data_IF_424678105316
#
_entry.id   IF_424678105316
#
_cell.length_a   1.000
_cell.length_b   1.000
_cell.length_c   1.000
_cell.angle_alpha   90.00
_cell.angle_beta   90.00
_cell.angle_gamma   90.00
#
_symmetry.space_group_name_H-M   'P 1'
#
loop_
_entity.id
_entity.type
_entity.pdbx_description
1 polymer ?
#
# COMPACT_ATOMS: atom_id res chain seq x y z
N UNK A 1 -3.04 -12.33 4.51
CA UNK A 1 -3.14 -10.79 3.86
C UNK A 1 -2.77 -10.54 2.79
N UNK A 2 -3.13 -9.27 1.94
CA UNK A 2 -2.59 -9.21 1.23
C UNK A 2 -3.25 -7.74 0.16
N UNK A 3 -2.30 -6.60 -0.29
CA UNK A 3 -2.74 -5.42 -0.32
C UNK A 3 -1.61 -5.06 -1.86
N UNK A 4 -2.06 -4.25 -2.71
CA UNK A 4 -1.35 -3.24 -3.77
C UNK A 4 -1.00 -1.56 -3.24
N UNK A 5 0.07 -1.35 -3.55
CA UNK A 5 0.46 0.36 -3.65
C UNK A 5 -0.15 0.67 -5.11
N UNK A 6 -0.78 1.93 -5.54
CA UNK A 6 -1.35 2.53 -6.54
C UNK A 6 -0.56 3.53 -6.56
N UNK A 7 0.59 3.67 -7.48
CA UNK A 7 1.61 4.86 -7.27
C UNK A 7 1.56 5.71 -8.60
N UNK A 8 0.45 5.63 -8.90
CA UNK A 8 0.16 6.66 -10.11
C UNK A 8 0.05 8.41 -9.83
N UNK A 9 0.92 9.00 -10.77
CA UNK A 9 0.97 10.84 -10.96
C UNK A 9 -0.54 11.61 -10.90
N UNK A 10 -0.42 12.10 -9.99
CA UNK A 10 -1.64 13.14 -9.70
C UNK A 10 -2.39 13.27 -10.78
N UNK A 11 -3.80 12.90 -11.33
CA UNK A 11 -4.64 13.01 -12.47
C UNK A 11 -4.54 11.98 -13.28
N UNK A 12 -4.46 10.80 -13.16
CA UNK A 12 -3.92 9.73 -13.47
C UNK A 12 -5.65 8.75 -12.89
N UNK A 13 -6.32 9.35 -12.76
CA UNK A 13 -7.62 8.58 -11.54
C UNK A 13 -7.80 7.06 -11.00
N UNK A 14 -6.36 7.36 -10.14
CA UNK A 14 -6.60 6.92 -8.88
C UNK A 14 -7.58 6.17 -8.47
N UNK A 15 -8.63 8.00 -7.89
CA UNK A 15 -10.05 7.54 -7.34
C UNK A 15 -11.08 6.25 -7.74
N UNK A 16 -10.73 6.83 -9.39
CA UNK A 16 -11.85 5.95 -10.21
C UNK A 16 -11.35 4.75 -10.56
N UNK A 17 -10.06 4.19 -10.00
CA UNK A 17 -9.94 2.89 -10.62
C UNK A 17 -9.84 2.16 -9.13
N UNK A 18 -9.76 2.82 -7.79
CA UNK A 18 -9.91 2.49 -6.24
C UNK A 18 -11.67 1.96 -6.06
N UNK A 19 -12.52 3.08 -6.83
CA UNK A 19 -14.00 2.85 -6.68
C UNK A 19 -14.16 1.46 -7.60
N UNK A 20 -13.95 1.80 -9.09
CA UNK A 20 -14.00 0.34 -9.52
C UNK A 20 -13.42 -0.89 -8.95
N UNK A 21 -12.45 -1.36 -8.64
CA UNK A 21 -11.52 -2.42 -7.75
C UNK A 21 -12.41 -2.67 -6.45
N UNK A 22 -13.40 -1.56 -5.86
CA UNK A 22 -14.08 -1.71 -4.92
C UNK A 22 -15.66 -2.07 -5.44
N UNK A 23 -15.91 -1.49 -6.40
CA UNK A 23 -17.35 -2.22 -6.94
C UNK A 23 -16.84 -3.73 -7.48
N UNK A 24 -15.53 -3.84 -7.86
CA UNK A 24 -15.79 -5.44 -8.31
C UNK A 24 -15.63 -6.18 -7.03
N UNK A 25 -14.87 -6.02 -5.39
CA UNK A 25 -14.80 -6.74 -4.43
C UNK A 25 -16.65 -7.14 -4.20
N UNK A 26 -17.41 -5.47 -4.00
CA UNK A 26 -18.72 -5.36 -3.77
C UNK A 26 -19.99 -6.55 -4.53
N UNK A 27 -19.42 -7.01 -5.82
CA UNK A 27 -19.91 -7.99 -6.39
C UNK A 27 -19.60 -9.31 -6.63
N UNK A 28 -18.17 -9.39 -6.57
CA UNK A 28 -17.96 -10.68 -6.91
C UNK A 28 -17.68 -11.05 -5.42
N UNK A 29 -17.21 -10.54 -4.34
CA UNK A 29 -17.14 -11.20 -3.15
C UNK A 29 -18.21 -10.67 -1.84
N UNK A 30 -19.49 -9.73 -2.36
CA UNK A 30 -20.14 -9.58 -1.40
C UNK A 30 -19.46 -8.79 -0.39
N UNK A 31 -18.74 -8.03 -0.52
CA UNK A 31 -18.01 -7.21 0.88
C UNK A 31 -18.08 -5.91 0.59
N UNK A 32 -18.32 -5.09 1.29
CA UNK A 32 -18.05 -3.95 2.03
C UNK A 32 -16.38 -3.01 1.84
N UNK A 33 -17.11 -1.78 1.12
CA UNK A 33 -15.03 -0.59 1.58
C UNK A 33 -15.13 -0.07 2.22
N UNK A 34 -14.00 0.11 3.11
CA UNK A 34 -13.81 1.19 4.11
C UNK A 34 -12.89 2.12 3.29
N UNK A 35 -13.21 3.60 3.05
CA UNK A 35 -12.00 4.52 2.94
C UNK A 35 -11.55 5.04 3.50
N UNK A 36 -10.37 5.49 3.97
CA UNK A 36 -9.61 6.45 5.01
C UNK A 36 -8.68 7.23 3.92
N UNK A 37 -9.24 8.34 3.89
CA UNK A 37 -8.85 9.39 3.16
C UNK A 37 -8.60 11.28 3.99
N UNK A 38 -7.89 12.12 3.27
CA UNK A 38 -7.56 12.96 4.10
C UNK A 38 -8.74 13.74 4.60
N UNK A 39 -9.32 14.80 5.55
CA UNK A 39 -10.45 15.07 5.88
C UNK A 39 -11.02 16.21 4.46
N UNK A 40 -9.88 16.54 3.65
CA UNK A 40 -10.25 17.78 2.64
C UNK A 40 -11.00 16.62 1.33
N UNK A 41 -10.96 15.55 1.14
CA UNK A 41 -11.07 14.45 0.17
C UNK A 41 -12.55 13.38 0.68
N UNK A 42 -13.02 13.76 2.00
CA UNK A 42 -13.65 12.91 2.41
C UNK A 42 -15.30 13.20 1.82
N UNK A 43 -15.67 14.39 1.57
CA UNK A 43 -16.94 14.99 0.58
C UNK A 43 -16.69 14.12 -0.60
N UNK A 44 -15.76 14.14 -1.05
CA UNK A 44 -15.35 13.41 -2.50
C UNK A 44 -15.69 12.18 -2.56
N UNK A 45 -14.75 11.41 -1.61
CA UNK A 45 -15.11 10.13 -1.55
C UNK A 45 -16.48 9.60 -1.27
N UNK A 46 -17.56 9.99 -0.37
CA UNK A 46 -18.78 10.42 -0.18
C UNK A 46 -19.46 10.39 -1.52
N UNK A 47 -19.32 11.69 -2.14
CA UNK A 47 -19.89 11.30 -3.64
C UNK A 47 -19.63 10.00 -4.73
N UNK A 48 -18.25 9.80 -4.58
CA UNK A 48 -18.31 8.61 -5.24
C UNK A 48 -18.82 7.16 -5.07
N UNK A 49 -18.94 6.83 -3.64
CA UNK A 49 -19.88 6.22 -3.20
C UNK A 49 -21.12 6.07 -3.70
N UNK A 50 -22.04 7.18 -3.08
CA UNK A 50 -23.08 7.60 -4.02
C UNK A 50 -23.40 7.11 -5.36
N UNK A 51 -22.91 8.21 -6.40
CA UNK A 51 -22.92 7.78 -7.58
C UNK A 51 -22.61 6.63 -7.97
N UNK A 52 -21.50 5.84 -7.60
CA UNK A 52 -21.08 4.19 -8.21
C UNK A 52 -21.82 3.14 -6.99
N UNK A 53 -22.45 3.58 -6.23
CA UNK A 53 -23.51 2.54 -5.43
C UNK A 53 -22.32 1.69 -4.70
N UNK A 54 -21.48 2.13 -4.43
CA UNK A 54 -20.66 1.48 -3.08
C UNK A 54 -21.40 1.40 -1.66
N UNK A 55 -21.35 0.17 -1.33
CA UNK A 55 -21.47 -0.31 0.22
C UNK A 55 -20.54 0.03 0.62
N UNK A 56 -20.21 0.39 2.15
CA UNK A 56 -18.99 0.95 2.80
C UNK A 56 -19.23 2.43 4.17
N UNK A 57 -17.71 2.11 4.24
CA UNK A 57 -17.54 3.59 5.27
C UNK A 57 -16.28 4.51 4.55
N UNK A 58 -16.89 6.10 4.41
CA UNK A 58 -15.83 6.56 4.14
C UNK A 58 -15.25 7.70 5.47
N UNK A 59 -14.29 7.32 6.11
CA UNK A 59 -13.45 8.09 7.44
C UNK A 59 -12.59 8.83 7.03
N UNK A 60 -12.16 10.09 7.74
CA UNK A 60 -11.35 10.67 7.78
C UNK A 60 -10.18 10.31 8.82
N UNK A 61 -9.04 10.64 7.79
CA UNK A 61 -7.32 9.94 8.60
C UNK A 61 -7.65 10.99 10.44
N UNK A 62 -8.25 12.40 10.06
CA UNK A 62 -8.39 12.84 11.68
C UNK A 62 -9.35 12.17 12.64
N UNK A 63 -9.78 11.42 12.23
CA UNK A 63 -11.02 10.44 13.47
C UNK A 63 -10.59 8.81 13.26
N UNK A 64 -9.22 8.54 12.63
CA UNK A 64 -9.04 6.83 12.69
C UNK A 64 -8.94 6.37 14.03
N UNK A 65 -8.01 7.39 14.71
CA UNK A 65 -7.92 6.64 16.10
C UNK A 65 -9.07 6.69 17.01
N UNK A 66 -10.09 7.58 16.69
CA UNK A 66 -11.50 7.69 17.50
C UNK A 66 -12.31 6.12 17.38
N UNK A 67 -12.86 6.59 15.49
CA UNK A 67 -13.53 5.42 15.41
C UNK A 67 -13.27 4.14 14.63
N UNK A 68 -12.14 3.85 14.52
CA UNK A 68 -11.68 2.82 14.13
C UNK A 68 -11.50 1.41 15.20
N UNK A 69 -11.62 1.88 16.33
CA UNK A 69 -11.53 0.41 17.22
C UNK A 69 -13.26 0.27 17.74
N UNK A 70 -13.95 1.49 17.34
CA UNK A 70 -15.39 1.26 17.56
C UNK A 70 -16.19 0.78 16.72
N UNK A 71 -15.62 0.32 15.11
CA UNK A 71 -15.95 -0.01 13.83
C UNK A 71 -16.71 -1.76 13.81
N UNK A 72 -17.39 -1.84 14.61
CA UNK A 72 -17.99 -3.92 14.30
C UNK A 72 -18.02 -4.16 13.37
N UNK A 73 -18.19 -3.76 12.30
CA UNK A 73 -18.47 -4.08 10.48
C UNK A 73 -17.20 -4.49 10.62
N UNK A 74 -16.83 -5.28 9.63
CA UNK A 74 -15.80 -6.21 8.98
C UNK A 74 -16.10 -5.36 7.30
N UNK A 75 -14.96 -5.07 6.73
CA UNK A 75 -14.79 -4.81 5.14
C UNK A 75 -13.68 -5.58 5.09
N UNK A 76 -14.31 -5.90 3.65
CA UNK A 76 -13.45 -6.65 2.94
C UNK A 76 -12.45 -5.85 2.50
N UNK A 77 -12.28 -4.82 1.50
CA UNK A 77 -11.59 -4.00 1.38
C UNK A 77 -11.47 -2.50 1.81
N UNK A 78 -10.13 -2.42 1.91
CA UNK A 78 -9.82 -1.37 2.93
C UNK A 78 -8.82 -0.38 1.71
N UNK A 79 -9.11 0.85 1.02
CA UNK A 79 -8.40 1.80 0.27
C UNK A 79 -8.02 2.61 1.36
N UNK A 80 -6.60 2.83 1.41
CA UNK A 80 -5.99 4.14 2.48
C UNK A 80 -5.79 5.33 1.18
N UNK A 81 -6.48 6.11 1.15
CA UNK A 81 -5.59 7.45 0.06
C UNK A 81 -5.08 8.53 0.63
N UNK A 82 -3.99 8.94 0.19
CA UNK A 82 -3.10 9.80 0.36
C UNK A 82 -1.63 8.84 1.48
N UNK A 83 -1.70 7.31 1.03
CA UNK A 83 -1.03 7.05 2.02
C UNK A 83 0.37 7.11 2.43
N UNK A 84 0.94 7.95 1.74
CA UNK A 84 2.38 8.94 2.08
C UNK A 84 2.12 9.71 3.57
N UNK A 85 0.54 10.03 4.12
CA UNK A 85 0.50 10.69 5.40
C UNK A 85 0.85 9.85 6.51
N UNK A 86 0.81 8.39 5.92
CA UNK A 86 1.41 6.92 6.90
C UNK A 86 2.97 6.49 7.01
N UNK A 87 3.76 7.83 7.05
CA UNK A 87 4.72 6.97 6.67
C UNK A 87 5.80 6.84 8.62
N UNK A 88 5.01 7.55 8.92
CA UNK A 88 5.37 7.55 10.27
C UNK A 88 4.70 6.33 11.22
N UNK A 89 5.41 5.21 11.32
CA UNK A 89 5.06 4.01 12.02
C UNK A 89 4.96 4.57 13.48
N UNK A 90 5.74 5.03 14.22
CA UNK A 90 4.94 5.52 15.74
C UNK A 90 3.87 6.56 15.42
N UNK A 91 3.55 7.04 14.72
CA UNK A 91 1.79 8.09 14.98
C UNK A 91 0.64 7.15 15.63
N UNK A 92 0.29 7.73 16.33
CA UNK A 92 -1.17 7.40 16.76
C UNK A 92 -2.13 6.44 15.46
N UNK A 93 -2.12 7.44 14.45
CA UNK A 93 -2.77 7.01 13.26
C UNK A 93 -2.52 5.93 12.49
N UNK A 94 -1.15 5.76 12.30
CA UNK A 94 -0.61 5.06 11.90
C UNK A 94 -0.60 3.14 12.67
N UNK A 95 -0.75 3.27 13.69
CA UNK A 95 -0.95 2.63 14.71
C UNK A 95 -2.41 2.09 15.09
N UNK A 96 -3.03 2.99 14.37
CA UNK A 96 -4.86 2.05 14.74
C UNK A 96 -4.98 1.90 13.41
N UNK A 97 -4.43 2.17 12.70
CA UNK A 97 -4.82 1.65 10.63
C UNK A 97 -4.39 0.47 11.03
N UNK A 98 -2.91 0.12 11.25
CA UNK A 98 -2.33 -1.08 11.35
C UNK A 98 -3.13 -2.11 12.33
N UNK A 99 -3.11 -2.08 13.44
CA UNK A 99 -4.10 -2.79 14.32
C UNK A 99 -5.28 -3.09 13.75
N UNK A 100 -6.21 -2.22 13.15
CA UNK A 100 -7.85 -2.35 12.25
C UNK A 100 -6.94 -3.87 11.64
N UNK A 101 -6.62 -3.30 10.43
CA UNK A 101 -5.68 -4.47 9.25
C UNK A 101 -5.20 -5.78 9.94
N UNK A 102 -4.55 -5.69 11.14
CA UNK A 102 -4.18 -7.21 11.63
C UNK A 102 -5.37 -7.95 12.51
N UNK A 103 -6.42 -6.76 12.90
CA UNK A 103 -7.34 -7.62 13.52
C UNK A 103 -8.44 -8.01 12.64
N UNK A 104 -8.94 -7.16 11.45
CA UNK A 104 -9.75 -7.63 10.54
C UNK A 104 -9.66 -8.20 9.28
N UNK A 105 -7.97 -8.26 8.85
CA UNK A 105 -7.56 -8.60 7.87
C UNK A 105 -8.19 -8.71 7.23
N UNK A 106 -8.40 -7.20 6.25
CA UNK A 106 -8.94 -6.88 4.81
C UNK A 106 -8.09 -7.22 3.96
N UNK A 107 -8.59 -6.96 2.45
CA UNK A 107 -7.53 -6.59 1.66
C UNK A 107 -7.12 -5.43 1.40
N UNK A 108 -5.96 -4.51 1.52
CA UNK A 108 -5.43 -2.89 1.06
C UNK A 108 -4.99 -2.54 -0.04
N UNK A 109 -5.81 -1.35 -0.18
CA UNK A 109 -5.58 -0.79 -1.30
C UNK A 109 -4.80 0.90 -1.11
N UNK A 110 -3.16 0.90 -1.02
CA UNK A 110 -2.57 2.19 -0.74
C UNK A 110 -2.58 2.90 -2.19
N UNK A 111 -3.42 4.24 -2.00
CA UNK A 111 -3.20 5.56 -2.89
C UNK A 111 -2.25 6.77 -2.31
N UNK A 112 -1.46 7.01 -3.49
CA UNK A 112 -0.43 8.11 -3.45
C UNK A 112 0.09 8.07 -5.05
N UNK A 113 0.37 9.57 -4.70
CA UNK A 113 1.16 10.43 -5.92
C UNK A 113 2.77 10.30 -5.76
N UNK A 114 3.28 9.69 -4.69
CA UNK A 114 3.90 9.86 -3.98
C UNK A 114 5.15 8.70 -3.28
N UNK A 115 4.72 7.32 -3.54
CA UNK A 115 5.13 6.42 -2.91
C UNK A 115 6.42 6.17 -1.68
N UNK A 116 7.61 7.28 -2.64
CA UNK A 116 8.14 7.35 -1.24
C UNK A 116 8.98 8.85 -1.58
N UNK A 117 9.96 9.47 -0.75
CA UNK A 117 9.73 10.88 -0.96
C UNK A 117 11.91 10.80 -0.96
N UNK A 118 12.53 10.62 0.25
CA UNK A 118 13.55 10.54 0.41
C UNK A 118 14.71 9.63 0.83
N UNK A 119 13.70 8.55 1.58
CA UNK A 119 14.00 7.73 2.17
C UNK A 119 13.10 6.24 1.85
N UNK A 120 14.05 5.16 1.93
CA UNK A 120 13.30 3.97 1.72
C UNK A 120 12.12 3.13 3.34
N UNK A 121 12.76 3.43 3.74
CA UNK A 121 12.07 3.65 4.99
C UNK A 121 10.98 3.89 5.06
N UNK A 122 10.45 5.10 4.72
CA UNK A 122 9.19 5.93 4.12
C UNK A 122 8.17 4.62 3.32
N UNK A 123 8.88 4.12 2.20
CA UNK A 123 8.04 3.02 1.43
C UNK A 123 7.84 1.58 2.19
N UNK A 124 9.03 1.36 3.27
CA UNK A 124 8.72 0.02 4.47
C UNK A 124 7.60 0.30 5.20
N UNK A 125 7.31 1.69 5.89
CA UNK A 125 6.27 2.03 6.47
C UNK A 125 4.97 1.50 5.85
N UNK A 126 5.03 2.00 4.65
CA UNK A 126 3.98 2.00 4.03
C UNK A 126 3.83 0.14 3.92
N UNK A 127 4.56 0.04 3.23
CA UNK A 127 4.66 -1.70 2.98
C UNK A 127 4.20 -2.72 4.20
N UNK A 128 4.30 -2.09 5.40
CA UNK A 128 4.14 -2.75 6.27
C UNK A 128 2.22 -2.76 6.58
N UNK A 129 1.57 -2.28 6.00
CA UNK A 129 0.41 -2.13 6.30
C UNK A 129 -0.37 -3.19 5.53
N UNK A 130 0.47 -3.47 4.21
CA UNK A 130 -0.32 -4.47 3.63
C UNK A 130 0.59 -5.96 3.62
N UNK A 131 1.28 -6.06 4.23
CA UNK A 131 2.85 -7.15 4.42
C UNK A 131 3.12 -7.56 5.79
N UNK A 132 3.01 -8.50 6.26
CA UNK A 132 3.98 -8.74 7.42
C UNK A 132 5.71 -8.35 7.17
N UNK A 133 6.04 -8.35 8.26
CA UNK A 133 7.68 -7.58 8.35
C UNK A 133 8.54 -8.92 8.04
N UNK A 134 7.86 -10.01 8.87
CA UNK A 134 8.80 -11.43 8.61
C UNK A 134 8.21 -12.37 7.39
N UNK A 135 7.09 -11.60 6.66
CA UNK A 135 6.78 -12.57 5.79
C UNK A 135 7.58 -13.09 4.51
N UNK A 136 7.55 -14.32 4.43
CA UNK A 136 8.55 -14.55 3.00
C UNK A 136 8.28 -13.85 1.76
N UNK A 137 8.91 -12.73 0.89
CA UNK A 137 8.43 -12.45 -0.27
C UNK A 137 9.16 -12.92 -1.04
N UNK A 138 10.31 -13.85 -1.17
CA UNK A 138 10.27 -14.55 -2.08
C UNK A 138 11.49 -14.04 -2.85
N UNK A 139 11.99 -12.84 -2.53
CA UNK A 139 12.64 -12.06 -3.12
C UNK A 139 13.93 -11.76 -1.75
N UNK A 140 15.09 -11.50 -1.94
CA UNK A 140 15.78 -11.03 -1.40
C UNK A 140 16.56 -9.57 -1.44
N UNK A 141 17.39 -8.54 -1.33
CA UNK A 141 18.07 -7.86 -1.34
C UNK A 141 18.95 -8.17 -1.70
N UNK A 142 19.31 -7.95 -3.36
CA UNK A 142 20.66 -8.89 -3.55
C UNK A 142 21.92 -8.00 -3.42
N UNK A 143 21.58 -6.94 -3.81
CA UNK A 143 22.92 -6.40 -3.73
C UNK A 143 23.81 -6.17 -2.70
N UNK A 144 22.76 -6.13 -1.26
CA UNK A 144 22.81 -6.00 -0.03
C UNK A 144 24.02 -7.07 0.21
N UNK A 145 22.95 -8.59 -0.33
CA UNK A 145 23.47 -9.63 0.47
C UNK A 145 24.94 -9.94 -0.18
N UNK A 146 25.14 -9.23 -1.61
CA UNK A 146 26.48 -9.24 -2.55
C UNK A 146 27.90 -8.88 -1.74
N UNK A 147 26.96 -8.13 -0.90
CA UNK A 147 27.94 -7.23 -0.10
C UNK A 147 28.71 -8.08 0.90
N UNK A 148 27.44 -8.03 1.40
CA UNK A 148 27.70 -9.32 2.83
C UNK A 148 28.63 -10.17 2.80
N UNK A 149 28.73 -10.87 1.61
CA UNK A 149 29.04 -12.08 1.20
C UNK A 149 30.75 -11.84 1.08
N UNK A 150 30.89 -10.82 0.41
CA UNK A 150 32.21 -10.57 0.32
C UNK A 150 32.93 -10.10 1.04
N UNK A 151 32.74 -9.91 2.14
CA UNK A 151 32.84 -9.95 3.55
C UNK A 151 32.62 -11.18 4.31
N UNK A 152 33.12 -12.32 4.06
CA UNK A 152 32.95 -13.88 4.32
C UNK A 152 31.61 -13.96 5.39
N UNK A 153 30.86 -13.16 5.45
CA UNK A 153 29.97 -13.93 5.77
C UNK A 153 28.62 -14.36 5.63
N UNK A 154 28.24 -15.00 6.63
CA UNK A 154 27.28 -16.05 5.79
C UNK A 154 25.87 -15.71 6.35
N UNK A 155 24.60 -16.56 5.60
CA UNK A 155 23.31 -15.56 5.65
C UNK A 155 23.02 -16.40 7.01
N UNK A 156 23.67 -17.49 8.18
CA UNK A 156 23.24 -17.69 9.11
C UNK A 156 23.83 -16.60 9.79
N UNK A 157 24.33 -16.05 9.53
CA UNK A 157 25.20 -14.99 10.63
C UNK A 157 24.26 -13.77 10.62
N UNK A 158 23.22 -13.09 9.42
CA UNK A 158 22.74 -12.70 9.21
C UNK A 158 21.36 -12.35 9.41
N UNK A 159 20.76 -14.22 10.22
CA UNK A 159 19.44 -14.28 10.49
C UNK A 159 20.21 -13.96 11.97
N UNK A 160 21.05 -14.65 12.49
CA UNK A 160 21.42 -14.90 14.05
C UNK A 160 21.47 -13.25 14.51
N UNK A 161 22.25 -12.10 13.54
CA UNK A 161 22.33 -10.71 14.25
C UNK A 161 21.18 -10.10 13.98
N UNK A 162 20.19 -9.99 12.78
CA UNK A 162 19.10 -9.26 12.78
C UNK A 162 17.87 -9.89 13.04
N UNK A 163 17.79 -11.09 13.65
CA UNK A 163 16.80 -11.90 13.87
C UNK A 163 15.18 -11.86 12.85
N UNK A 164 15.80 -12.24 11.76
CA UNK A 164 14.96 -12.27 10.31
C UNK A 164 15.49 -12.86 9.33
N UNK A 165 14.42 -13.41 8.40
CA UNK A 165 14.46 -14.10 7.19
C UNK A 165 15.08 -12.93 6.63
N UNK A 166 16.71 -13.49 5.44
CA UNK A 166 16.94 -12.84 4.27
C UNK A 166 15.78 -12.30 3.52
N UNK A 167 14.62 -13.04 3.08
CA UNK A 167 13.64 -12.39 2.05
C UNK A 167 12.22 -11.64 2.75
N UNK A 168 13.04 -11.67 3.86
CA UNK A 168 11.52 -10.41 4.65
C UNK A 168 11.77 -9.07 4.18
N UNK A 169 10.58 -8.41 4.82
CA UNK A 169 10.49 -6.63 4.59
C UNK A 169 11.79 -5.95 5.50
N UNK A 170 12.15 -6.64 6.65
CA UNK A 170 13.30 -6.28 7.67
C UNK A 170 14.76 -6.11 7.00
N UNK A 171 14.84 -7.49 6.13
CA UNK A 171 16.31 -7.58 5.47
C UNK A 171 16.34 -6.91 4.57
N UNK A 172 15.19 -5.97 3.52
CA UNK A 172 15.10 -5.25 2.73
C UNK A 172 15.48 -3.47 3.33
N UNK A 173 15.36 -3.59 4.76
CA UNK A 173 15.43 -2.30 5.64
C UNK A 173 16.86 -2.23 5.95
N UNK A 174 17.89 -3.30 5.59
CA UNK A 174 18.93 -3.55 5.38
C UNK A 174 19.82 -2.84 4.46
N UNK A 175 19.11 -2.42 3.61
CA UNK A 175 19.57 -2.40 2.03
C UNK A 175 19.60 -0.46 1.45
N UNK A 176 20.49 -0.08 1.46
CA UNK A 176 20.47 1.34 1.54
C UNK A 176 20.49 1.18 -0.65
N UNK A 177 20.91 0.18 -1.52
CA UNK A 177 20.92 -0.09 -2.74
C UNK A 177 19.62 0.49 -3.26
N UNK A 178 19.14 1.43 -4.09
CA UNK A 178 18.24 1.30 -5.06
C UNK A 178 17.47 0.03 -5.66
N UNK A 179 18.44 -0.87 -6.43
CA UNK A 179 17.81 -2.02 -6.88
C UNK A 179 17.08 -2.56 -6.47
N UNK A 180 17.98 -2.83 -5.25
CA UNK A 180 16.56 -3.45 -4.21
C UNK A 180 15.43 -3.45 -4.10
N UNK A 181 15.21 -2.22 -3.49
CA UNK A 181 14.01 -1.35 -3.12
C UNK A 181 13.41 -1.47 -4.46
N UNK A 182 13.67 -1.11 -5.53
CA UNK A 182 13.46 -1.35 -7.24
C UNK A 182 12.72 -2.30 -7.13
N UNK A 183 13.42 -3.86 -7.26
CA UNK A 183 13.07 -4.87 -7.50
C UNK A 183 11.79 -5.52 -6.19
N UNK A 184 12.00 -4.85 -4.65
CA UNK A 184 11.09 -5.51 -3.87
C UNK A 184 9.74 -4.68 -4.75
N UNK A 185 9.63 -3.36 -4.82
CA UNK A 185 8.36 -2.61 -5.64
C UNK A 185 7.69 -3.24 -6.73
N UNK A 186 8.52 -3.91 -7.56
CA UNK A 186 7.73 -4.95 -9.04
C UNK A 186 6.67 -5.46 -8.29
N UNK A 187 7.48 -6.06 -6.62
CA UNK A 187 6.10 -6.99 -5.93
C UNK A 187 4.44 -6.20 -5.37
N UNK A 188 4.58 -5.29 -5.36
CA UNK A 188 3.44 -4.46 -4.74
C UNK A 188 3.26 -2.71 -5.49
N UNK A 189 4.02 -2.52 -6.24
CA UNK A 189 3.92 -1.07 -6.70
C UNK A 189 2.80 -1.54 -8.31
N UNK A 190 1.81 -0.64 -8.12
CA UNK A 190 0.65 -0.62 -9.64
C UNK A 190 1.36 1.01 -9.64
N UNK A 191 2.31 1.25 -11.24
CA UNK A 191 2.27 2.24 -11.76
C UNK A 191 2.38 2.55 -13.14
N UNK A 192 1.52 3.20 -13.14
CA UNK A 192 0.75 4.20 -14.78
C UNK A 192 1.75 5.21 -14.58
N UNK A 193 2.38 5.72 -16.29
CA UNK A 193 2.93 6.89 -16.70
C UNK A 193 2.34 7.44 -17.30
N UNK A 194 1.98 8.63 -17.22
CA UNK A 194 1.13 9.32 -18.66
C UNK A 194 1.41 8.94 -20.41
N UNK A 195 3.04 8.76 -20.39
CA UNK A 195 3.43 8.23 -21.92
C UNK A 195 2.65 6.81 -22.21
N UNK A 196 2.99 5.81 -20.63
CA UNK A 196 2.58 4.30 -20.74
C UNK A 196 0.74 4.64 -21.31
N UNK A 197 -0.15 5.40 -20.74
CA UNK A 197 -1.73 5.91 -20.97
C UNK A 197 -1.53 6.56 -22.25
N UNK A 198 -0.31 7.54 -22.99
CA UNK A 198 -0.68 7.85 -24.21
C UNK A 198 -0.57 6.89 -25.19
N UNK A 199 0.46 6.13 -25.01
CA UNK A 199 0.57 5.10 -25.90
C UNK A 199 -0.20 3.76 -26.30
N UNK A 200 -1.08 3.37 -25.10
CA UNK A 200 -1.93 2.61 -25.20
C UNK A 200 -2.99 2.54 -24.91
N UNK A 201 -3.72 3.65 -24.85
CA UNK A 201 -5.14 3.90 -24.60
C UNK A 201 -5.28 5.45 -25.55
N UNK A 202 -4.46 6.26 -25.78
CA UNK A 202 -4.99 7.46 -26.82
C UNK A 202 -5.88 7.30 -28.15
N UNK A 203 -5.43 6.59 -28.72
CA UNK A 203 -5.98 5.50 -30.11
C UNK A 203 -7.77 5.45 -29.83
N UNK A 204 -8.09 5.68 -28.51
CA UNK A 204 -9.37 5.13 -28.26
C UNK A 204 -10.57 6.57 -28.28
N UNK A 205 -9.65 7.56 -28.55
CA UNK A 205 -10.57 8.67 -28.63
C UNK A 205 -10.66 9.70 -30.14
N UNK A 206 -10.13 8.57 -31.32
CA UNK A 206 -10.53 9.53 -32.78
C UNK A 206 -12.04 8.47 -33.20
N UNK A 207 -12.67 7.88 -32.76
CA UNK A 207 -13.37 7.03 -33.31
C UNK A 207 -15.00 7.67 -32.78
N UNK A 208 -15.46 8.86 -31.87
CA UNK A 208 -17.27 9.24 -32.52
C UNK A 208 -16.66 10.80 -32.80
#
# INVERSE_FOLDING_TARGET
RGGVLLGDVVGLGKTLMATAIARIFQEDESTSTLVICPPKLEAMWASYFERYGLTGKVLSLGKVTTELPNLRTRYGLVIIDESHNLRNREGRRYKAIREYIQEKDPRVLLLTATPYNKQFLDLSNQLRLIIDEDQDLRVRPERYFQEWFRENRTEHEFITKFQTSPRSLRAFEQSTHYEDWRDLMRLFLVRRTRNFIMRNYAYLDEGQ
#
